data_IF_760087568505
#
_entry.id   IF_760087568505
#
_cell.length_a   1.000
_cell.length_b   1.000
_cell.length_c   1.000
_cell.angle_alpha   90.00
_cell.angle_beta   90.00
_cell.angle_gamma   90.00
#
_symmetry.space_group_name_H-M   'P 1'
#
loop_
_entity.id
_entity.type
_entity.pdbx_description
1 polymer ?
#
# COMPACT_ATOMS: atom_id res chain seq x y z
N UNK A 1 6.57 25.41 25.06
CA UNK A 1 6.68 24.85 23.50
C UNK A 1 7.77 24.27 23.18
N UNK A 2 7.93 23.33 23.00
CA UNK A 2 8.88 22.29 22.53
C UNK A 2 9.15 22.22 21.02
N UNK A 3 9.91 22.86 20.69
CA UNK A 3 9.92 22.78 19.08
C UNK A 3 10.83 21.65 18.48
N UNK A 4 11.67 20.57 19.16
CA UNK A 4 11.93 19.50 18.45
C UNK A 4 10.69 18.37 18.65
N UNK A 5 9.97 18.72 19.60
CA UNK A 5 8.68 17.48 19.19
C UNK A 5 7.91 18.11 18.25
N UNK A 6 7.17 19.51 17.92
CA UNK A 6 6.80 19.20 17.33
C UNK A 6 7.36 19.12 15.80
N UNK A 7 8.93 20.02 15.66
CA UNK A 7 9.33 19.38 14.23
C UNK A 7 9.46 17.67 13.84
N UNK A 8 9.47 17.00 15.36
CA UNK A 8 8.97 15.18 14.81
C UNK A 8 7.89 15.19 14.46
N UNK A 9 6.76 15.39 15.06
CA UNK A 9 5.30 15.29 14.65
C UNK A 9 5.29 15.14 13.51
N UNK A 10 5.70 16.64 13.43
CA UNK A 10 5.69 17.24 11.25
C UNK A 10 5.74 16.06 10.38
N UNK A 11 7.39 15.68 10.67
CA UNK A 11 8.08 14.73 10.27
C UNK A 11 7.31 13.24 9.95
N UNK A 12 6.14 13.16 11.17
CA UNK A 12 5.52 11.93 10.80
C UNK A 12 3.89 11.95 9.79
N UNK A 13 3.62 13.26 10.51
CA UNK A 13 2.71 13.52 8.99
C UNK A 13 2.78 13.82 7.56
N UNK A 14 4.41 14.09 7.53
CA UNK A 14 4.63 14.27 5.97
C UNK A 14 4.80 12.87 6.01
N UNK A 15 5.57 11.89 6.12
CA UNK A 15 6.00 10.86 5.74
C UNK A 15 4.57 9.76 5.80
N UNK A 16 3.68 9.84 6.65
CA UNK A 16 2.37 9.36 6.65
C UNK A 16 2.01 9.71 4.93
N UNK A 17 1.66 11.17 5.13
CA UNK A 17 0.94 11.52 3.16
C UNK A 17 1.92 10.73 2.56
N UNK A 18 3.01 10.51 2.26
CA UNK A 18 3.65 9.94 1.43
C UNK A 18 3.70 8.79 1.22
N UNK A 19 3.42 7.80 2.09
CA UNK A 19 3.07 6.63 2.28
C UNK A 19 1.71 6.34 1.89
N UNK A 20 0.46 6.86 2.09
CA UNK A 20 -0.56 7.41 1.48
C UNK A 20 -0.54 7.82 -0.06
N UNK A 21 0.24 8.73 -0.61
CA UNK A 21 0.08 9.60 -1.62
C UNK A 21 -0.56 8.16 -2.85
N UNK A 22 0.59 7.34 -3.03
CA UNK A 22 0.53 6.49 -4.24
C UNK A 22 -0.86 6.10 -4.25
N UNK A 23 -1.31 5.46 -2.97
CA UNK A 23 -2.59 4.82 -2.79
C UNK A 23 -3.71 5.65 -3.40
N UNK A 24 -4.13 6.71 -2.41
CA UNK A 24 -4.91 7.76 -2.73
C UNK A 24 -4.53 8.58 -4.25
N UNK A 25 -3.91 8.72 -4.83
CA UNK A 25 -3.87 9.21 -6.32
C UNK A 25 -4.73 7.94 -7.42
N UNK A 26 -4.15 7.34 -7.32
CA UNK A 26 -4.85 5.80 -7.94
C UNK A 26 -6.01 5.74 -7.72
N UNK A 27 -6.71 5.88 -6.55
CA UNK A 27 -8.24 5.61 -6.38
C UNK A 27 -9.23 7.05 -6.90
N UNK A 28 -8.65 8.20 -6.95
CA UNK A 28 -9.22 9.44 -7.17
C UNK A 28 -8.86 9.32 -8.74
N UNK A 29 -7.52 9.61 -8.72
CA UNK A 29 -7.52 10.02 -10.47
C UNK A 29 -7.60 8.54 -11.41
N UNK A 30 -7.10 7.23 -10.57
CA UNK A 30 -7.66 5.99 -11.51
C UNK A 30 -8.61 5.37 -11.90
N UNK A 31 -8.42 4.52 -12.58
CA UNK A 31 -9.70 4.31 -13.29
C UNK A 31 -9.51 2.53 -12.54
N UNK A 32 -11.00 2.26 -12.15
CA UNK A 32 -11.30 0.78 -11.70
C UNK A 32 -11.26 -0.15 -12.85
N UNK A 33 -11.09 -1.21 -12.34
CA UNK A 33 -10.86 -2.71 -13.11
C UNK A 33 -11.35 -3.80 -12.20
N UNK A 34 -12.05 -4.77 -13.09
CA UNK A 34 -11.98 -6.23 -12.33
C UNK A 34 -10.62 -7.31 -12.62
N UNK A 35 -9.68 -7.12 -11.16
CA UNK A 35 -8.15 -8.50 -11.53
C UNK A 35 -8.93 -9.56 -11.09
N UNK A 36 -7.68 -10.35 -11.22
CA UNK A 36 -7.87 -11.96 -10.84
C UNK A 36 -6.17 -11.90 -10.15
N UNK A 37 -5.98 -11.79 -8.77
CA UNK A 37 -4.63 -12.12 -8.18
C UNK A 37 -3.81 -13.79 -8.74
N UNK A 38 -2.98 -13.55 -9.52
CA UNK A 38 -2.81 -15.01 -10.27
C UNK A 38 -0.97 -15.31 -9.51
N UNK A 39 -0.60 -14.45 -8.12
CA UNK A 39 0.35 -14.99 -7.76
C UNK A 39 0.83 -13.71 -6.80
N UNK A 40 2.06 -13.90 -6.32
CA UNK A 40 2.92 -12.55 -5.28
C UNK A 40 3.89 -12.17 -6.48
N UNK A 41 4.47 -10.95 -6.44
CA UNK A 41 5.46 -10.49 -7.20
C UNK A 41 6.97 -10.44 -6.48
N UNK A 42 7.65 -9.26 -6.78
CA UNK A 42 8.68 -8.78 -6.02
C UNK A 42 8.70 -9.32 -4.54
N UNK A 43 10.33 -9.81 -4.09
CA UNK A 43 10.00 -10.77 -3.12
C UNK A 43 11.19 -9.35 -1.93
N UNK A 44 10.49 -8.75 -0.86
CA UNK A 44 11.64 -8.54 0.00
C UNK A 44 11.77 -9.27 1.42
N UNK A 45 12.83 -9.24 1.54
CA UNK A 45 13.42 -10.20 2.11
C UNK A 45 13.72 -9.88 3.50
N UNK A 46 12.64 -10.27 4.92
CA UNK A 46 12.46 -9.72 5.84
C UNK A 46 13.27 -10.66 7.44
N UNK A 47 13.31 -9.99 8.08
CA UNK A 47 13.94 -10.38 9.14
C UNK A 47 12.84 -10.79 9.97
N UNK A 48 13.52 -12.28 11.07
CA UNK A 48 12.42 -13.11 11.84
C UNK A 48 11.74 -14.57 10.65
N UNK A 49 12.51 -14.79 9.81
CA UNK A 49 12.20 -15.58 8.93
C UNK A 49 10.69 -15.15 8.11
N UNK A 50 10.40 -14.10 7.99
CA UNK A 50 9.22 -13.71 7.41
C UNK A 50 9.52 -12.85 5.83
N UNK A 51 9.56 -12.76 4.50
CA UNK A 51 9.20 -12.55 3.50
C UNK A 51 7.72 -11.37 2.90
N UNK A 52 8.40 -10.23 2.64
CA UNK A 52 7.21 -9.36 2.37
C UNK A 52 6.92 -9.46 0.83
N UNK A 53 5.64 -9.50 0.28
CA UNK A 53 5.45 -10.11 -1.36
C UNK A 53 4.70 -8.77 -1.71
N UNK A 54 4.53 -8.29 -2.75
CA UNK A 54 3.39 -7.84 -3.55
C UNK A 54 2.80 -8.99 -4.38
N UNK A 55 1.69 -8.61 -4.47
CA UNK A 55 0.55 -9.67 -5.27
C UNK A 55 0.42 -9.36 -6.78
N UNK A 56 0.50 -9.94 -7.44
CA UNK A 56 0.85 -10.05 -9.27
C UNK A 56 -1.46 -10.16 -9.22
N UNK A 57 -1.75 -9.34 -10.13
CA UNK A 57 -2.75 -9.22 -10.44
C UNK A 57 -3.11 -8.98 -11.95
N UNK A 58 -3.60 -10.08 -12.85
CA UNK A 58 -4.13 -9.73 -14.04
C UNK A 58 -5.61 -9.52 -14.11
N UNK A 59 -5.22 -8.45 -15.05
CA UNK A 59 -6.98 -7.53 -15.70
C UNK A 59 -6.74 -7.82 -16.59
N UNK A 60 -8.02 -6.97 -17.78
CA UNK A 60 -8.02 -6.57 -19.07
C UNK A 60 -8.35 -5.12 -19.35
N UNK A 61 -7.51 -4.53 -20.05
CA UNK A 61 -7.59 -3.26 -20.57
C UNK A 61 -7.48 -3.31 -21.92
N UNK A 62 -8.18 -2.15 -22.66
CA UNK A 62 -8.54 -2.09 -24.32
C UNK A 62 -8.23 -3.49 -25.25
N UNK A 63 -8.99 -4.66 -24.61
CA UNK A 63 -8.85 -6.13 -24.98
C UNK A 63 -7.37 -6.68 -24.75
N UNK A 64 -6.61 -6.34 -23.93
CA UNK A 64 -5.40 -7.01 -23.87
C UNK A 64 -5.41 -7.14 -22.17
N UNK A 65 -4.93 -8.07 -21.63
CA UNK A 65 -4.21 -8.80 -20.82
C UNK A 65 -3.12 -8.06 -20.27
N UNK A 66 -3.24 -7.48 -19.17
CA UNK A 66 -2.22 -7.05 -18.38
C UNK A 66 -1.97 -7.37 -17.09
N UNK A 67 -0.67 -7.69 -16.69
CA UNK A 67 -0.77 -8.21 -15.43
C UNK A 67 0.29 -6.98 -14.18
N UNK A 68 0.02 -6.84 -13.36
CA UNK A 68 0.10 -5.40 -12.51
C UNK A 68 0.99 -6.03 -11.57
N UNK A 69 1.78 -5.24 -10.49
CA UNK A 69 1.98 -5.44 -9.32
C UNK A 69 1.17 -4.48 -8.33
N UNK A 70 0.50 -4.48 -7.14
CA UNK A 70 0.03 -4.41 -6.26
C UNK A 70 1.05 -3.11 -5.73
N UNK A 71 0.67 -2.07 -4.96
CA UNK A 71 1.39 -1.23 -4.17
C UNK A 71 0.97 -2.21 -2.83
N UNK A 72 -0.22 -2.86 -2.24
CA UNK A 72 -0.01 -3.29 -1.07
C UNK A 72 1.11 -4.62 -0.97
N UNK A 73 1.35 -5.19 0.27
CA UNK A 73 2.20 -6.09 0.76
C UNK A 73 1.24 -7.05 1.79
N UNK A 74 2.19 -8.50 1.43
CA UNK A 74 1.76 -8.92 2.57
C UNK A 74 3.22 -10.07 2.69
N UNK A 75 2.94 -10.18 4.15
CA UNK A 75 3.85 -10.84 4.91
C UNK A 75 3.97 -12.75 4.93
N UNK A 76 4.60 -13.30 4.44
CA UNK A 76 4.91 -14.95 4.70
C UNK A 76 5.51 -15.27 4.78
N UNK A 77 5.41 -16.07 5.70
CA UNK A 77 6.52 -16.97 6.47
C UNK A 77 7.56 -17.47 5.25
N UNK A 78 9.19 -17.77 6.12
CA UNK A 78 9.79 -17.84 4.24
C UNK A 78 9.25 -19.43 4.08
N UNK A 79 9.30 -20.43 4.42
CA UNK A 79 9.13 -22.21 3.99
C UNK A 79 7.36 -22.03 4.11
N UNK A 80 6.60 -21.07 3.91
CA UNK A 80 5.11 -21.17 3.31
C UNK A 80 5.26 -21.30 1.91
N UNK A 81 4.68 -21.58 1.07
CA UNK A 81 4.31 -21.74 -0.58
C UNK A 81 3.09 -20.82 -0.54
N UNK A 82 3.13 -19.70 -0.84
CA UNK A 82 2.14 -18.90 -1.10
C UNK A 82 1.31 -19.27 -2.52
N UNK A 83 0.28 -20.56 -2.07
CA UNK A 83 -0.08 -20.92 -3.45
C UNK A 83 -1.57 -20.85 -3.15
N UNK A 84 -2.14 -20.64 -2.22
CA UNK A 84 -3.53 -20.42 -1.77
C UNK A 84 -4.40 -19.30 -2.23
N UNK A 85 -3.56 -17.86 -3.05
CA UNK A 85 -4.14 -16.87 -3.62
C UNK A 85 -4.69 -16.82 -5.04
N UNK A 86 -4.27 -17.92 -5.80
CA UNK A 86 -4.59 -17.95 -6.97
C UNK A 86 -6.50 -17.82 -7.39
N UNK A 87 -6.68 -17.30 -8.21
CA UNK A 87 -7.96 -17.01 -9.05
C UNK A 87 -9.12 -16.40 -7.66
N UNK A 88 -8.39 -15.55 -6.79
CA UNK A 88 -9.47 -14.56 -6.35
C UNK A 88 -9.70 -13.31 -7.32
N UNK A 89 -10.96 -13.56 -7.79
CA UNK A 89 -11.22 -11.88 -7.92
C UNK A 89 -11.42 -10.29 -7.19
N UNK A 90 -10.85 -9.70 -7.55
CA UNK A 90 -10.68 -8.51 -6.90
C UNK A 90 -10.67 -7.37 -7.74
N UNK A 91 -11.57 -6.19 -6.96
CA UNK A 91 -11.41 -5.07 -7.63
C UNK A 91 -10.08 -4.06 -7.47
N UNK A 92 -10.08 -3.36 -8.58
CA UNK A 92 -8.23 -2.61 -8.10
C UNK A 92 -8.52 -1.39 -9.06
N UNK A 93 -7.72 -0.12 -8.96
CA UNK A 93 -7.81 1.16 -9.32
C UNK A 93 -5.94 0.89 -10.41
N UNK A 94 -5.62 1.51 -11.21
CA UNK A 94 -4.71 1.30 -12.20
C UNK A 94 -4.80 2.77 -12.71
N UNK A 95 -3.58 3.25 -13.19
CA UNK A 95 -3.16 4.74 -14.01
C UNK A 95 -3.23 4.14 -15.41
N UNK A 96 -3.60 4.99 -16.61
CA UNK A 96 -3.43 4.75 -18.02
C UNK A 96 -2.07 4.92 -17.98
N UNK A 97 -1.15 5.80 -17.21
CA UNK A 97 0.26 6.16 -17.47
C UNK A 97 1.00 4.93 -16.92
N UNK A 98 0.58 4.48 -16.09
CA UNK A 98 1.55 3.32 -15.84
C UNK A 98 0.41 1.76 -15.55
N UNK A 99 0.21 0.75 -16.35
CA UNK A 99 -0.58 -0.18 -16.45
C UNK A 99 0.15 -1.50 -15.48
N UNK A 100 1.20 -1.55 -15.18
CA UNK A 100 1.99 -2.74 -14.16
C UNK A 100 1.65 -2.02 -12.93
N UNK A 101 1.10 -0.96 -12.66
CA UNK A 101 0.93 -0.55 -11.26
C UNK A 101 -0.32 -0.72 -10.69
N UNK A 102 -0.94 -1.45 -10.08
CA UNK A 102 -2.30 -1.06 -9.22
C UNK A 102 -2.91 -1.10 -7.44
N UNK A 103 -3.46 -0.03 -7.45
CA UNK A 103 -4.02 -0.94 -5.94
C UNK A 103 -5.04 -1.94 -5.63
N UNK A 104 -5.52 -2.71 -4.53
CA UNK A 104 -6.13 -3.75 -4.65
C UNK A 104 -7.23 -2.77 -3.80
N UNK A 105 -8.59 -2.89 -4.10
CA UNK A 105 -9.71 -1.77 -3.26
C UNK A 105 -9.86 -2.59 -1.56
N UNK A 106 -9.91 -3.55 -1.69
CA UNK A 106 -10.45 -4.56 -0.29
C UNK A 106 -9.20 -4.68 0.72
N UNK A 107 -7.71 -4.30 0.31
CA UNK A 107 -6.83 -4.49 1.09
C UNK A 107 -6.60 -3.20 2.00
N UNK A 108 -6.37 -2.77 3.01
CA UNK A 108 -6.24 -1.51 3.84
C UNK A 108 -5.47 -1.42 4.24
N UNK A 109 -4.34 -2.41 4.36
CA UNK A 109 -3.22 -2.21 5.61
C UNK A 109 -2.16 -1.39 5.16
N UNK A 110 -1.94 -0.75 4.13
CA UNK A 110 -1.28 0.69 3.65
C UNK A 110 -2.29 2.14 4.32
N UNK A 111 -3.26 1.92 4.04
CA UNK A 111 -3.89 2.97 4.09
C UNK A 111 -4.49 3.14 6.13
N UNK A 112 -4.72 1.99 6.50
CA UNK A 112 -4.61 1.50 8.21
C UNK A 112 -3.21 2.48 8.91
N UNK A 113 -1.88 1.66 8.98
CA UNK A 113 -1.00 2.51 8.86
C UNK A 113 -0.42 3.91 8.51
N UNK A 114 -0.73 4.39 7.34
CA UNK A 114 -0.68 5.87 7.30
C UNK A 114 -1.55 6.42 8.23
N UNK A 115 -2.51 6.22 8.29
CA UNK A 115 -3.53 7.10 9.07
C UNK A 115 -3.08 6.76 10.81
N UNK A 116 -2.72 5.47 10.86
CA UNK A 116 -2.02 5.74 12.47
C UNK A 116 -1.19 6.98 12.85
N UNK A 117 -0.05 6.67 11.35
CA UNK A 117 1.08 7.88 11.84
C UNK A 117 1.05 8.60 11.69
N UNK A 118 0.02 8.79 10.99
CA UNK A 118 -0.56 10.65 10.83
C UNK A 118 -0.99 10.72 12.47
N UNK A 119 -2.13 9.76 12.90
CA UNK A 119 -2.55 10.58 14.03
C UNK A 119 -2.14 10.80 14.83
N UNK A 120 -0.51 9.70 15.46
CA UNK A 120 0.68 10.13 16.15
C UNK A 120 1.21 11.28 16.28
N UNK A 121 1.51 11.69 14.71
CA UNK A 121 1.70 12.83 14.08
C UNK A 121 1.11 14.07 14.83
N UNK A 122 -0.23 13.96 14.90
CA UNK A 122 -0.88 15.28 15.39
C UNK A 122 -1.20 15.25 16.74
N UNK A 123 -1.11 14.05 17.36
CA UNK A 123 -0.80 13.95 19.12
C UNK A 123 -0.08 14.55 19.46
N UNK A 124 1.45 13.89 18.92
CA UNK A 124 2.90 14.56 19.18
C UNK A 124 3.02 16.27 19.04
N UNK A 125 2.12 17.16 18.29
CA UNK A 125 2.31 18.37 17.71
C UNK A 125 1.61 18.60 18.85
N UNK A 126 0.45 18.79 19.23
CA UNK A 126 -0.55 18.55 20.84
C UNK A 126 0.11 18.79 21.56
N UNK A 127 0.87 17.52 22.23
CA UNK A 127 1.51 17.59 23.21
C UNK A 127 2.13 18.58 23.61
N UNK A 128 3.87 19.26 22.68
CA UNK A 128 4.38 19.46 22.45
C UNK A 128 4.21 20.90 22.39
N UNK A 129 3.03 21.33 21.91
CA UNK A 129 2.85 22.76 21.72
C UNK A 129 2.48 23.37 23.10
N UNK A 130 2.29 22.69 23.97
CA UNK A 130 1.34 22.88 25.04
C UNK A 130 2.37 22.98 26.22
N UNK A 131 3.27 22.25 25.92
CA UNK A 131 4.27 21.99 27.17
C UNK A 131 5.29 22.90 26.67
#
# INVERSE_FOLDING_TARGET
>A
MNIVGICFGIILCVLSIFILYKRIFLIIFGKSAKGTIIGYGNCIKGNRGFDSYNYKVEYEYNNKKIIANSIENVQVARNDIPGNIKNNSVEIYFSEKNLELCTIKDIKTTTKLGLFIFLIGIIIIAIFSVI
#
